data_IF_720240317146
#
_entry.id   IF_720240317146
#
_cell.length_a   1.000
_cell.length_b   1.000
_cell.length_c   1.000
_cell.angle_alpha   90.00
_cell.angle_beta   90.00
_cell.angle_gamma   90.00
#
_symmetry.space_group_name_H-M   'P 1'
#
loop_
_entity.id
_entity.type
_entity.pdbx_description
1 polymer ?
#
# COMPACT_ATOMS: atom_id res chain seq x y z
N UNK A 1 -7.33 21.43 6.26
CA UNK A 1 -8.21 20.21 6.01
C UNK A 1 -8.27 19.57 4.46
N UNK A 2 -7.91 18.14 3.68
CA UNK A 2 -8.05 17.96 2.48
C UNK A 2 -8.95 18.48 2.09
N UNK A 3 -9.03 18.63 0.89
CA UNK A 3 -9.47 19.42 -0.40
C UNK A 3 -9.52 19.05 -1.57
N UNK A 4 -10.71 18.58 -2.33
CA UNK A 4 -10.86 18.12 -4.30
C UNK A 4 -10.86 19.64 -4.49
N UNK A 5 -9.77 20.17 -4.92
CA UNK A 5 -9.95 21.44 -5.68
C UNK A 5 -10.95 22.27 -6.40
N UNK A 6 -11.73 21.29 -7.22
CA UNK A 6 -12.40 21.62 -8.34
C UNK A 6 -13.58 21.49 -7.92
N UNK A 7 -14.08 20.68 -7.03
CA UNK A 7 -15.66 20.87 -6.52
C UNK A 7 -16.07 20.97 -5.01
N UNK A 8 -14.51 21.64 -4.51
CA UNK A 8 -14.66 22.29 -3.02
C UNK A 8 -14.75 20.68 -1.93
N UNK A 9 -15.03 19.73 -2.41
CA UNK A 9 -15.50 18.59 -0.97
C UNK A 9 -14.30 17.75 -0.66
N UNK A 10 -14.96 17.72 0.98
CA UNK A 10 -13.68 17.53 1.67
C UNK A 10 -13.58 15.80 1.32
N UNK A 11 -12.67 15.56 1.45
CA UNK A 11 -11.44 14.12 1.10
C UNK A 11 -11.93 13.16 2.54
N UNK A 12 -12.48 12.00 2.55
CA UNK A 12 -12.82 11.01 3.79
C UNK A 12 -10.79 10.26 3.33
N UNK A 13 -10.52 10.28 2.51
CA UNK A 13 -9.66 9.28 2.27
C UNK A 13 -8.53 9.35 0.86
N UNK A 14 -7.37 8.92 1.41
CA UNK A 14 -6.46 8.72 0.26
C UNK A 14 -6.16 7.36 -0.04
N UNK A 15 -6.54 6.34 -1.40
CA UNK A 15 -5.95 5.29 -1.55
C UNK A 15 -5.09 5.00 -2.59
N UNK A 16 -3.36 4.56 -2.57
CA UNK A 16 -2.63 4.59 -3.87
C UNK A 16 -2.28 2.76 -3.62
N UNK A 17 -2.88 2.43 -5.13
CA UNK A 17 -2.15 1.00 -5.19
C UNK A 17 -0.75 1.13 -5.89
N UNK A 18 -0.11 0.39 -5.40
CA UNK A 18 1.24 -0.35 -6.50
C UNK A 18 1.83 1.80 -6.63
N UNK A 19 1.65 2.59 -5.40
CA UNK A 19 2.57 3.91 -5.62
C UNK A 19 3.91 3.38 -5.16
N UNK A 20 4.54 4.43 -6.23
CA UNK A 20 5.78 4.39 -5.83
C UNK A 20 6.30 6.00 -5.15
N UNK A 21 7.81 5.81 -4.59
CA UNK A 21 8.02 7.03 -3.58
C UNK A 21 7.90 8.59 -4.53
N UNK A 22 6.72 9.56 -4.17
CA UNK A 22 6.99 10.90 -4.48
C UNK A 22 7.48 11.85 -3.91
N UNK A 23 8.09 11.76 -3.02
CA UNK A 23 8.79 13.00 -2.81
C UNK A 23 9.49 12.69 -1.31
N UNK A 24 10.80 13.87 -1.04
CA UNK A 24 11.59 13.53 -0.31
C UNK A 24 11.66 13.61 1.46
N UNK A 25 12.09 13.38 2.44
CA UNK A 25 12.07 13.08 3.40
C UNK A 25 11.36 14.31 4.24
N UNK A 26 11.46 15.88 3.67
CA UNK A 26 10.82 16.70 4.15
C UNK A 26 9.18 16.79 3.74
N UNK A 27 9.27 16.52 2.29
CA UNK A 27 7.55 16.24 1.83
C UNK A 27 6.61 15.46 2.37
N UNK A 28 7.78 13.90 2.91
CA UNK A 28 6.77 13.09 3.40
C UNK A 28 6.74 13.06 5.17
N UNK A 29 6.98 14.20 5.52
CA UNK A 29 7.22 14.70 7.04
C UNK A 29 5.71 15.73 6.96
N UNK A 30 5.71 16.21 6.57
CA UNK A 30 4.61 17.18 6.09
C UNK A 30 3.36 16.92 6.04
N UNK A 31 3.57 15.82 5.06
CA UNK A 31 2.45 15.30 4.26
C UNK A 31 1.57 14.64 4.72
N UNK A 32 2.52 13.28 6.18
CA UNK A 32 1.84 12.77 6.63
C UNK A 32 1.95 13.44 8.08
N UNK A 33 1.79 14.37 8.65
CA UNK A 33 1.33 15.37 9.29
C UNK A 33 0.03 15.75 9.31
N UNK A 34 -0.24 16.31 8.10
CA UNK A 34 -1.27 16.96 7.73
C UNK A 34 -2.73 15.83 7.20
N UNK A 35 -1.87 14.63 6.43
CA UNK A 35 -3.03 13.37 5.89
C UNK A 35 -2.62 12.09 5.94
N UNK A 36 -1.75 11.76 6.75
CA UNK A 36 -1.04 10.21 7.02
C UNK A 36 -2.17 9.68 7.84
N UNK A 37 -2.95 9.98 8.38
CA UNK A 37 -4.16 9.05 8.91
C UNK A 37 -5.15 8.99 7.66
N UNK A 38 -5.45 9.62 7.18
CA UNK A 38 -6.65 8.84 6.09
C UNK A 38 -5.69 8.60 4.73
N UNK A 39 -4.10 8.41 4.72
CA UNK A 39 -3.99 8.08 3.46
C UNK A 39 -3.35 6.64 4.35
N UNK A 40 -3.69 5.46 2.47
CA UNK A 40 -3.69 4.23 2.52
C UNK A 40 -2.75 3.54 1.40
N UNK A 41 -1.74 3.16 1.55
CA UNK A 41 -0.84 2.43 0.72
C UNK A 41 -0.97 1.26 0.54
N UNK A 42 -1.36 0.29 -0.38
CA UNK A 42 -1.42 -1.08 -0.73
C UNK A 42 -0.40 -1.39 -1.49
N UNK A 43 0.27 -2.02 -1.01
CA UNK A 43 1.60 -2.54 -1.60
C UNK A 43 1.58 -3.90 -1.57
N UNK A 44 1.76 -4.80 -2.93
CA UNK A 44 1.85 -5.87 -3.32
C UNK A 44 3.13 -6.47 -2.93
N UNK A 45 3.87 -7.51 -2.18
CA UNK A 45 5.32 -8.01 -2.61
C UNK A 45 6.08 -8.63 -3.55
N UNK A 46 5.40 -9.01 -4.59
CA UNK A 46 5.58 -9.30 -5.76
C UNK A 46 5.86 -8.07 -6.91
N UNK A 47 5.19 -6.73 -6.68
CA UNK A 47 5.35 -5.16 -7.26
C UNK A 47 6.44 -4.51 -7.01
N UNK A 48 7.34 -4.32 -8.14
CA UNK A 48 8.35 -3.29 -7.73
C UNK A 48 8.22 -1.88 -7.95
N UNK A 49 7.42 -1.36 -8.54
CA UNK A 49 6.78 -0.22 -8.32
C UNK A 49 7.13 0.93 -6.99
N UNK A 50 6.11 0.20 -5.77
CA UNK A 50 6.16 1.00 -4.87
C UNK A 50 7.65 1.00 -4.20
N UNK A 51 8.74 -0.04 -4.70
CA UNK A 51 10.22 0.15 -4.27
C UNK A 51 10.78 1.47 -4.76
N UNK A 52 10.48 2.03 -5.83
CA UNK A 52 10.97 3.02 -6.23
C UNK A 52 10.87 4.14 -6.50
N UNK A 53 11.70 5.76 -6.49
CA UNK A 53 12.73 5.28 -6.79
C UNK A 53 13.68 5.14 -4.87
N UNK A 54 14.36 4.63 -4.92
CA UNK A 54 15.17 4.16 -3.73
C UNK A 54 15.12 5.06 -2.36
N UNK A 55 15.13 4.67 -1.52
CA UNK A 55 14.98 5.74 -0.09
C UNK A 55 16.56 6.05 0.33
N UNK A 56 17.91 4.99 -0.60
CA UNK A 56 18.97 5.57 -0.55
C UNK A 56 18.86 7.00 -1.21
N UNK A 57 18.34 7.16 -2.54
CA UNK A 57 18.09 8.33 -3.27
C UNK A 57 17.58 9.46 -2.66
N UNK A 58 17.24 9.41 -1.12
CA UNK A 58 16.61 9.99 -0.93
C UNK A 58 14.81 10.48 -0.50
N UNK A 59 14.45 9.83 -1.72
CA UNK A 59 12.77 9.11 -1.50
C UNK A 59 11.87 8.66 -0.73
N UNK A 60 10.81 8.60 0.17
CA UNK A 60 9.95 8.51 1.32
C UNK A 60 8.78 8.39 0.50
N UNK A 61 8.19 7.32 1.31
CA UNK A 61 6.96 6.97 1.32
C UNK A 61 6.14 7.51 2.23
N UNK A 62 4.94 8.00 2.01
CA UNK A 62 3.24 8.93 2.72
C UNK A 62 2.51 7.35 3.04
N UNK A 63 1.55 7.86 4.21
CA UNK A 63 0.58 7.22 4.41
C UNK A 63 0.63 5.59 5.04
N UNK A 64 -0.19 5.30 5.84
CA UNK A 64 -0.34 4.03 6.16
C UNK A 64 0.05 2.68 5.10
N UNK A 65 0.45 1.85 5.48
CA UNK A 65 1.20 0.65 4.84
C UNK A 65 0.47 -0.42 5.02
N UNK A 66 -0.33 -0.93 4.03
CA UNK A 66 -1.08 -2.43 3.91
C UNK A 66 -0.29 -3.22 2.78
N UNK A 67 0.28 -4.02 3.52
CA UNK A 67 0.70 -4.87 2.77
C UNK A 67 0.96 -6.44 2.45
N UNK A 68 0.45 -6.92 1.19
CA UNK A 68 0.37 -8.26 1.08
C UNK A 68 1.94 -8.64 0.87
N UNK A 69 2.04 -9.75 1.51
CA UNK A 69 2.99 -10.72 1.39
C UNK A 69 3.11 -11.92 0.14
N UNK A 70 3.90 -12.50 -0.24
CA UNK A 70 4.19 -13.60 -1.11
C UNK A 70 2.85 -14.80 -1.06
N UNK A 71 2.86 -14.78 0.09
CA UNK A 71 0.95 -15.52 0.16
C UNK A 71 -0.40 -15.09 0.12
N UNK A 72 -0.25 -13.70 -0.34
CA UNK A 72 -1.77 -12.85 -0.27
C UNK A 72 -1.88 -12.70 1.20
N UNK A 73 -1.40 -12.67 2.33
CA UNK A 73 -1.86 -12.29 3.33
C UNK A 73 -2.00 -10.80 3.81
N UNK A 74 -2.43 -10.23 4.43
CA UNK A 74 -2.47 -8.73 4.43
C UNK A 74 -1.78 -8.62 6.07
N UNK A 75 -0.82 -7.73 6.08
CA UNK A 75 -0.15 -6.83 7.26
C UNK A 75 -0.49 -5.42 7.41
N UNK A 76 -1.31 -4.95 8.00
CA UNK A 76 -1.93 -3.67 8.78
C UNK A 76 -0.63 -3.14 9.22
N UNK A 77 -0.23 -2.05 9.01
CA UNK A 77 1.12 -1.18 10.05
C UNK A 77 1.93 -1.87 10.58
N UNK A 78 2.34 -3.10 9.79
CA UNK A 78 2.77 -4.06 10.29
C UNK A 78 4.59 -3.21 10.06
N UNK A 79 5.50 -2.75 11.58
CA UNK A 79 6.80 -2.64 11.48
C UNK A 79 7.91 -3.60 10.79
N UNK A 80 7.34 -4.66 10.97
CA UNK A 80 7.76 -5.51 10.16
C UNK A 80 7.71 -5.67 8.41
N UNK A 81 6.91 -5.93 8.20
CA UNK A 81 6.19 -5.17 6.80
C UNK A 81 7.53 -4.10 6.05
N UNK A 82 7.40 -3.00 7.00
CA UNK A 82 8.20 -1.75 6.42
C UNK A 82 9.59 -2.09 6.80
N UNK A 83 10.11 -2.92 7.84
CA UNK A 83 11.46 -3.32 7.78
C UNK A 83 12.14 -4.16 6.11
N UNK A 84 11.04 -5.08 5.80
CA UNK A 84 11.44 -5.76 4.94
C UNK A 84 11.18 -4.62 3.26
N UNK A 85 10.41 -3.99 3.51
CA UNK A 85 10.23 -3.05 2.03
C UNK A 85 11.55 -2.33 2.46
N UNK A 86 11.86 -1.77 3.38
CA UNK A 86 12.84 -0.33 3.56
C UNK A 86 14.60 -1.44 3.95
N UNK A 87 14.44 -2.59 3.91
CA UNK A 87 15.50 -3.25 4.26
C UNK A 87 16.08 -3.73 2.76
N UNK A 88 15.82 -3.80 1.94
CA UNK A 88 15.87 -3.75 0.31
C UNK A 88 16.92 -2.58 -0.22
N UNK A 89 18.52 -2.92 0.22
CA UNK A 89 19.50 -1.98 -0.42
C UNK A 89 19.45 -2.67 -1.87
N UNK A 90 19.06 -2.08 -3.09
CA UNK A 90 19.38 -2.23 -4.04
C UNK A 90 20.43 -0.89 -4.83
N UNK A 91 21.31 -1.53 -5.21
CA UNK A 91 22.18 -0.13 -5.61
C UNK A 91 21.89 0.82 -6.66
N UNK A 92 21.14 2.18 -6.65
CA UNK A 92 20.73 3.04 -7.48
C UNK A 92 21.01 2.56 -9.21
N UNK A 93 22.63 2.15 -9.31
CA UNK A 93 23.01 1.77 -10.42
C UNK A 93 22.27 0.25 -10.97
N UNK A 94 22.25 -0.54 -10.30
CA UNK A 94 20.98 -1.59 -10.36
C UNK A 94 19.65 -1.76 -10.83
N UNK A 95 19.44 -0.90 -10.15
CA UNK A 95 18.05 -0.11 -10.27
C UNK A 95 17.51 0.43 -11.45
N UNK A 96 18.22 1.21 -12.16
CA UNK A 96 18.57 1.66 -13.43
C UNK A 96 18.23 0.74 -14.49
N UNK A 97 19.83 -0.26 -14.05
CA UNK A 97 19.63 -1.68 -15.51
C UNK A 97 18.36 -2.59 -14.83
N UNK A 98 17.46 -2.82 -13.78
CA UNK A 98 16.35 -3.29 -13.77
C UNK A 98 15.38 -2.63 -14.67
N UNK A 99 15.53 -3.20 -15.87
CA UNK A 99 14.90 -3.05 -16.90
C UNK A 99 12.96 -3.08 -16.73
N UNK A 100 12.57 -2.14 -17.07
CA UNK A 100 10.81 -1.63 -17.12
C UNK A 100 9.84 -3.35 -17.16
N UNK A 101 10.69 -4.36 -18.02
CA UNK A 101 10.21 -5.47 -17.55
C UNK A 101 9.35 -6.15 -15.89
N UNK A 102 10.40 -5.42 -15.07
CA UNK A 102 9.93 -5.82 -13.83
C UNK A 102 8.34 -5.01 -13.48
N UNK A 103 8.04 -3.86 -14.32
CA UNK A 103 6.16 -3.88 -14.46
C UNK A 103 5.33 -4.96 -14.80
N UNK A 104 5.82 -5.65 -15.13
CA UNK A 104 4.83 -6.79 -15.67
C UNK A 104 3.66 -7.42 -14.22
N UNK A 105 4.62 -7.37 -13.38
CA UNK A 105 3.81 -7.49 -11.98
C UNK A 105 2.87 -6.38 -11.40
N UNK A 106 3.02 -4.87 -11.98
CA UNK A 106 2.27 -3.73 -11.75
C UNK A 106 0.41 -3.93 -12.20
N UNK A 107 -0.11 -4.64 -12.34
CA UNK A 107 -1.63 -5.18 -12.76
C UNK A 107 -2.31 -4.90 -11.64
N UNK A 108 -3.62 -4.03 -11.74
CA UNK A 108 -4.36 -4.01 -10.09
C UNK A 108 -5.37 -4.91 -10.05
N UNK A 109 -5.48 -5.76 -10.71
CA UNK A 109 -6.35 -6.90 -10.80
C UNK A 109 -5.87 -7.83 -9.23
N UNK A 110 -4.57 -8.36 -9.04
CA UNK A 110 -3.99 -9.30 -7.81
C UNK A 110 -4.24 -8.28 -7.03
N UNK A 111 -4.13 -6.85 -6.86
CA UNK A 111 -4.53 -6.25 -5.46
C UNK A 111 -6.05 -6.23 -4.91
N UNK A 112 -6.37 -6.11 -6.01
CA UNK A 112 -8.39 -6.57 -6.00
C UNK A 112 -8.29 -8.06 -5.65
N UNK A 113 -7.86 -8.99 -6.33
CA UNK A 113 -7.88 -10.52 -5.87
C UNK A 113 -7.33 -10.63 -4.41
N UNK A 114 -6.55 -10.12 -3.91
CA UNK A 114 -6.05 -10.32 -2.57
C UNK A 114 -7.16 -9.59 -1.78
N UNK A 115 -7.46 -8.00 -1.57
CA UNK A 115 -8.21 -7.43 -1.19
C UNK A 115 -9.42 -8.03 -0.86
N UNK A 116 -10.38 -8.71 -2.11
CA UNK A 116 -11.68 -9.25 -1.85
C UNK A 116 -11.09 -11.09 -1.06
N UNK A 117 -10.20 -11.49 -1.64
CA UNK A 117 -10.01 -12.99 -0.30
C UNK A 117 -10.01 -12.17 0.88
N UNK A 118 -9.74 -11.44 1.27
CA UNK A 118 -9.08 -11.22 2.53
C UNK A 118 -10.63 -10.22 3.31
N UNK A 119 -11.23 -9.59 2.12
CA UNK A 119 -12.67 -9.39 3.07
C UNK A 119 -13.34 -10.24 3.00
N UNK A 120 -13.71 -11.45 2.25
CA UNK A 120 -14.38 -12.89 2.41
C UNK A 120 -14.00 -13.38 3.63
N UNK A 121 -12.88 -13.49 4.05
CA UNK A 121 -11.66 -13.86 5.07
C UNK A 121 -12.46 -13.11 6.55
N UNK A 122 -12.65 -11.74 6.78
CA UNK A 122 -12.63 -10.94 7.60
C UNK A 122 -14.75 -11.29 7.84
N UNK A 123 -15.23 -11.27 6.91
CA UNK A 123 -16.55 -11.65 7.62
C UNK A 123 -17.02 -12.42 7.53
N UNK A 124 -16.37 -14.20 7.08
CA UNK A 124 -16.73 -15.44 7.72
C UNK A 124 -16.23 -15.41 9.38
N UNK A 125 -15.41 -15.19 9.72
CA UNK A 125 -14.68 -14.60 11.08
C UNK A 125 -15.72 -13.88 11.65
N UNK A 126 -15.61 -13.11 11.18
CA UNK A 126 -17.52 -12.13 12.22
C UNK A 126 -18.06 -13.10 12.54
N UNK A 127 -18.80 -13.55 11.34
CA UNK A 127 -20.53 -14.12 11.31
C UNK A 127 -19.52 -15.75 12.51
N UNK A 128 -18.66 -16.23 12.67
CA UNK A 128 -18.43 -17.24 13.40
C UNK A 128 -18.17 -16.53 15.01
N UNK A 129 -17.92 -15.39 15.04
CA UNK A 129 -17.62 -15.28 16.81
C UNK A 129 -18.83 -14.20 17.08
N UNK A 130 -20.07 -14.02 16.07
CA UNK A 130 -20.79 -13.13 16.41
C UNK A 130 -22.38 -14.22 16.74
N UNK A 131 -22.51 -16.12 16.28
CA UNK A 131 -23.20 -16.82 16.59
C UNK A 131 -24.19 -16.26 15.43
N UNK A 132 -24.27 -15.72 14.77
CA UNK A 132 -25.48 -15.33 13.75
C UNK A 132 -26.20 -16.73 12.77
N UNK A 133 -27.41 -17.65 12.73
CA UNK A 133 -27.54 -18.16 12.43
C UNK A 133 -27.41 -18.24 10.86
N UNK A 134 -27.10 -18.97 10.47
CA UNK A 134 -27.18 -19.23 7.98
C UNK A 134 -28.56 -19.23 7.88
N UNK A 135 -29.07 -17.30 7.78
CA UNK A 135 -30.10 -17.38 6.73
C UNK A 135 -29.78 -18.28 5.31
N UNK A 136 -30.76 -19.26 5.31
CA UNK A 136 -30.82 -20.09 4.17
C UNK A 136 -31.49 -19.15 3.27
N UNK A 137 -31.03 -19.01 2.27
CA UNK A 137 -31.59 -18.36 0.78
C UNK A 137 -32.58 -19.26 -0.01
#
# INVERSE_FOLDING_TARGET
MAQLRLVNESIQGLYTFASPRVGDRTFAHHFNTDFGFKTFRVVNKNDLIPRIPLRSLGYHHVGQLYYFDRMGQLHAHSRAAFRLLDGLKIHANDLFDLDFSAAENHDIGPYLQMLYQDYQRSISVARQSSGMPRQRL
#
